data_IF_984025757384
#
_entry.id   IF_984025757384
#
_cell.length_a   1.000
_cell.length_b   1.000
_cell.length_c   1.000
_cell.angle_alpha   90.00
_cell.angle_beta   90.00
_cell.angle_gamma   90.00
#
_symmetry.space_group_name_H-M   'P 1'
#
loop_
_entity.id
_entity.type
_entity.pdbx_description
1 polymer ?
#
# COMPACT_ATOMS: atom_id res chain seq x y z
N UNK A 1 70.43 19.47 -24.01
CA UNK A 1 70.66 21.13 -24.12
C UNK A 1 69.41 21.35 -23.29
N UNK A 2 69.49 21.92 -21.87
CA UNK A 2 69.61 23.14 -21.47
C UNK A 2 68.29 22.71 -20.32
N UNK A 3 67.83 22.91 -19.25
CA UNK A 3 68.57 23.30 -17.74
C UNK A 3 67.21 23.23 -16.74
N UNK A 4 67.73 22.79 -15.82
CA UNK A 4 66.92 22.97 -14.50
C UNK A 4 66.86 24.36 -13.84
N UNK A 5 66.22 24.49 -13.32
CA UNK A 5 65.73 25.39 -12.33
C UNK A 5 65.11 24.91 -11.05
N UNK A 6 66.12 24.83 -9.99
CA UNK A 6 65.86 24.56 -9.03
C UNK A 6 65.43 25.42 -8.19
N UNK A 7 64.54 25.75 -7.52
CA UNK A 7 63.61 26.56 -6.28
C UNK A 7 63.46 26.40 -5.28
N UNK A 8 63.92 26.57 -3.93
CA UNK A 8 64.47 26.17 -2.82
C UNK A 8 63.12 27.46 -1.92
N UNK A 9 62.97 26.39 -0.58
CA UNK A 9 61.70 27.18 -0.29
C UNK A 9 61.64 28.60 1.02
N UNK A 10 60.75 28.75 1.36
CA UNK A 10 61.01 29.48 2.59
C UNK A 10 59.40 28.80 3.63
N UNK A 11 60.13 27.87 4.48
CA UNK A 11 59.06 27.85 5.40
C UNK A 11 58.20 28.98 6.39
N UNK A 12 57.43 29.42 6.56
CA UNK A 12 56.63 30.27 7.81
C UNK A 12 55.30 29.14 8.18
N UNK A 13 56.03 28.63 9.89
CA UNK A 13 54.69 28.32 10.31
C UNK A 13 54.31 29.67 11.60
N UNK A 14 52.50 29.18 10.57
CA UNK A 14 51.66 29.88 11.77
C UNK A 14 51.06 28.70 12.64
N UNK A 15 51.37 28.76 13.84
CA UNK A 15 50.78 27.78 14.52
C UNK A 15 49.44 28.70 14.83
N UNK A 16 48.21 28.68 14.48
CA UNK A 16 46.94 28.86 15.00
C UNK A 16 46.12 27.87 15.78
N UNK A 17 46.00 28.20 16.62
CA UNK A 17 45.06 27.20 18.11
C UNK A 17 44.05 27.71 18.06
N UNK A 18 42.70 27.06 17.18
CA UNK A 18 41.55 27.33 17.36
C UNK A 18 41.15 26.34 17.57
N UNK A 19 40.48 26.58 19.04
CA UNK A 19 39.32 26.04 19.82
C UNK A 19 38.48 25.53 19.58
N UNK A 20 38.04 23.65 19.27
CA UNK A 20 36.94 23.56 18.97
C UNK A 20 35.79 23.12 19.84
N UNK A 21 34.74 23.96 19.84
CA UNK A 21 33.72 23.87 20.70
C UNK A 21 32.95 22.35 19.80
N UNK A 22 32.72 21.75 20.26
CA UNK A 22 31.67 20.24 19.41
C UNK A 22 30.83 20.77 20.33
N UNK A 23 29.92 21.25 19.19
CA UNK A 23 28.61 21.12 18.86
C UNK A 23 27.98 19.62 18.65
N UNK A 24 27.71 18.55 19.80
CA UNK A 24 27.14 17.76 19.62
C UNK A 24 25.67 18.11 18.86
N UNK A 25 25.52 17.83 17.21
CA UNK A 25 24.65 17.76 16.56
C UNK A 25 23.54 16.38 17.16
N UNK A 26 22.77 16.24 17.68
CA UNK A 26 21.90 15.14 17.78
C UNK A 26 21.10 15.07 17.07
N UNK A 27 21.38 14.54 15.61
CA UNK A 27 20.52 13.93 14.55
C UNK A 27 19.69 13.14 15.25
N UNK A 28 17.92 13.86 15.50
CA UNK A 28 16.95 13.12 15.38
C UNK A 28 16.79 12.70 14.37
N UNK A 29 17.18 11.70 14.32
CA UNK A 29 16.53 10.51 12.86
C UNK A 29 15.60 9.87 13.29
N UNK A 30 14.49 10.66 12.47
CA UNK A 30 13.30 9.68 12.67
C UNK A 30 13.24 9.11 11.39
N UNK A 31 13.74 7.52 11.17
CA UNK A 31 13.84 6.72 10.01
C UNK A 31 12.26 7.33 9.57
N UNK A 32 12.12 8.09 8.09
CA UNK A 32 11.19 7.67 7.34
C UNK A 32 10.38 6.24 7.16
N UNK A 33 9.58 5.70 7.83
CA UNK A 33 9.86 4.18 7.64
C UNK A 33 8.55 4.53 6.18
N UNK A 34 10.10 3.89 5.10
CA UNK A 34 9.89 3.37 4.24
C UNK A 34 8.54 2.63 3.21
N UNK A 35 7.67 3.47 2.40
CA UNK A 35 6.54 2.49 2.09
C UNK A 35 6.83 0.79 1.85
N UNK A 36 7.94 0.96 1.58
CA UNK A 36 8.21 -0.88 1.51
C UNK A 36 8.26 -2.08 3.13
N UNK A 37 8.00 -1.26 3.72
CA UNK A 37 7.92 -2.40 5.18
C UNK A 37 6.07 -2.76 5.44
N UNK A 38 5.70 -2.57 4.40
CA UNK A 38 4.04 -3.08 4.55
C UNK A 38 3.77 -4.20 3.55
N UNK A 39 3.22 -5.23 4.75
CA UNK A 39 2.78 -6.46 3.75
C UNK A 39 1.66 -5.83 2.85
N UNK A 40 2.01 -6.19 1.71
CA UNK A 40 0.92 -5.82 0.50
C UNK A 40 0.24 -7.08 0.47
N UNK A 41 -0.97 -7.21 0.67
CA UNK A 41 -2.10 -8.63 0.45
C UNK A 41 -3.08 -8.03 -0.85
N UNK A 42 -3.54 -8.81 -1.24
CA UNK A 42 -4.83 -8.89 -2.52
C UNK A 42 -5.04 -10.10 -1.92
N UNK A 43 -6.49 -10.00 -1.81
CA UNK A 43 -7.66 -10.72 -1.47
C UNK A 43 -8.33 -11.11 -2.35
N UNK A 44 -8.60 -11.89 -2.81
CA UNK A 44 -9.43 -12.23 -4.15
C UNK A 44 -11.16 -12.82 -3.96
N UNK A 45 -12.28 -12.27 -3.77
CA UNK A 45 -13.39 -12.85 -3.63
C UNK A 45 -14.33 -12.66 -5.17
N UNK A 46 -14.92 -14.22 -5.26
CA UNK A 46 -15.89 -14.50 -6.22
C UNK A 46 -17.12 -15.32 -6.30
N UNK A 47 -17.43 -15.43 -4.63
CA UNK A 47 -18.80 -15.73 -4.20
C UNK A 47 -19.69 -14.99 -4.27
N UNK A 48 -20.70 -15.50 -4.34
CA UNK A 48 -22.25 -14.83 -3.76
C UNK A 48 -22.56 -14.91 -2.83
N UNK A 49 -22.26 -16.18 -1.73
CA UNK A 49 -22.42 -16.42 -0.64
C UNK A 49 -22.53 -15.44 0.59
N UNK A 50 -23.29 -14.64 1.28
CA UNK A 50 -23.20 -13.57 2.20
C UNK A 50 -22.04 -13.96 3.06
N UNK A 51 -22.28 -15.42 3.44
CA UNK A 51 -21.67 -16.11 4.63
C UNK A 51 -19.59 -16.17 4.71
N UNK A 52 -19.58 -16.34 2.81
CA UNK A 52 -18.20 -16.32 2.22
C UNK A 52 -17.96 -14.69 2.40
N UNK A 53 -18.39 -13.38 1.90
CA UNK A 53 -18.02 -12.21 2.33
C UNK A 53 -18.18 -12.07 3.42
N UNK A 54 -19.06 -12.22 4.82
CA UNK A 54 -19.00 -12.06 6.37
C UNK A 54 -17.52 -12.31 6.23
N UNK A 55 -17.47 -13.23 6.24
CA UNK A 55 -16.03 -14.15 6.15
C UNK A 55 -14.67 -13.51 5.75
N UNK A 56 -14.75 -13.04 4.54
CA UNK A 56 -13.59 -12.54 3.94
C UNK A 56 -13.33 -10.78 4.67
N UNK A 57 -14.41 -10.10 4.96
CA UNK A 57 -14.49 -9.05 5.78
C UNK A 57 -13.70 -9.19 7.03
N UNK A 58 -14.11 -10.54 7.78
CA UNK A 58 -13.76 -10.78 9.26
C UNK A 58 -12.35 -10.89 9.40
N UNK A 59 -11.59 -11.73 8.00
CA UNK A 59 -10.62 -12.03 7.94
C UNK A 59 -9.12 -10.42 7.52
N UNK A 60 -10.07 -9.75 6.87
CA UNK A 60 -9.27 -8.50 6.56
C UNK A 60 -9.00 -7.71 7.64
N UNK A 61 -10.02 -7.78 8.65
CA UNK A 61 -10.17 -7.17 10.17
C UNK A 61 -9.34 -7.87 11.22
N UNK A 62 -9.43 -9.22 11.12
CA UNK A 62 -8.47 -9.37 11.68
C UNK A 62 -6.90 -9.84 11.60
N UNK A 63 -6.75 -9.45 10.31
CA UNK A 63 -5.18 -9.06 9.69
C UNK A 63 -4.67 -7.73 10.21
N UNK A 64 -5.48 -6.93 9.78
CA UNK A 64 -5.34 -5.55 10.54
C UNK A 64 -4.97 -5.74 11.91
N UNK A 65 -5.71 -6.58 12.38
CA UNK A 65 -5.87 -6.46 14.34
C UNK A 65 -4.70 -6.65 14.62
N UNK A 66 -4.14 -8.37 14.22
CA UNK A 66 -2.83 -9.10 14.30
C UNK A 66 -1.65 -8.37 13.50
N UNK A 67 -1.77 -7.94 12.90
CA UNK A 67 -0.35 -7.70 11.98
C UNK A 67 -0.46 -5.89 12.53
N UNK A 68 -1.01 -5.17 12.61
CA UNK A 68 -1.04 -3.63 12.78
C UNK A 68 -1.17 -3.07 11.17
N UNK A 69 -2.16 -1.85 11.77
CA UNK A 69 -2.71 -0.94 10.70
C UNK A 69 -1.12 -0.16 10.09
N UNK A 70 -0.30 -0.04 10.31
CA UNK A 70 1.25 0.62 9.56
C UNK A 70 1.98 -0.52 8.99
N UNK A 71 1.93 -1.97 9.51
CA UNK A 71 2.43 -2.99 8.95
C UNK A 71 1.65 -3.86 7.96
N UNK A 72 0.50 -3.02 7.10
CA UNK A 72 -0.53 -4.04 6.17
C UNK A 72 -1.32 -3.35 5.33
N UNK A 73 -1.52 -3.44 4.53
CA UNK A 73 -2.44 -2.51 3.36
C UNK A 73 -3.05 -4.22 2.23
N UNK A 74 -3.80 -3.87 2.30
CA UNK A 74 -5.01 -4.84 1.67
C UNK A 74 -5.95 -3.93 0.50
N UNK A 75 -6.35 -4.86 -0.43
CA UNK A 75 -7.16 -4.75 -1.83
C UNK A 75 -7.60 -5.31 -1.80
N UNK A 76 -9.17 -5.34 -1.75
CA UNK A 76 -10.33 -6.93 -2.06
C UNK A 76 -10.45 -6.17 -3.24
N UNK A 77 -10.31 -7.72 -4.32
CA UNK A 77 -10.34 -7.67 -5.70
C UNK A 77 -12.07 -8.38 -5.63
N UNK A 78 -12.68 -8.39 -6.41
CA UNK A 78 -14.21 -8.80 -6.31
C UNK A 78 -14.85 -9.10 -7.86
N UNK A 79 -15.14 -10.05 -8.08
CA UNK A 79 -15.57 -10.02 -9.54
C UNK A 79 -16.69 -11.57 -9.21
N UNK A 80 -17.09 -11.91 -10.71
CA UNK A 80 -18.48 -12.87 -10.71
C UNK A 80 -19.27 -12.43 -9.51
N UNK A 81 -19.84 -13.87 -8.77
CA UNK A 81 -20.77 -13.53 -8.06
C UNK A 81 -20.98 -13.26 -7.17
N UNK A 82 -19.39 -12.72 -6.92
CA UNK A 82 -19.10 -12.26 -5.33
C UNK A 82 -19.20 -10.15 -5.43
N UNK A 83 -19.22 -10.03 -6.63
CA UNK A 83 -19.71 -8.68 -6.84
C UNK A 83 -20.63 -8.30 -6.25
N UNK A 84 -21.90 -9.03 -6.16
CA UNK A 84 -23.70 -8.54 -5.05
C UNK A 84 -22.87 -8.00 -3.73
N UNK A 85 -21.18 -7.57 -3.04
CA UNK A 85 -20.88 -7.65 -2.41
C UNK A 85 -20.71 -5.52 -2.34
N UNK A 86 -20.56 -5.72 -3.45
CA UNK A 86 -19.63 -4.20 -3.97
C UNK A 86 -21.19 -3.42 -4.38
N UNK A 87 -22.28 -3.88 -4.63
CA UNK A 87 -23.80 -3.68 -5.22
C UNK A 87 -24.70 -2.68 -4.19
N UNK A 88 -25.42 -1.86 -4.21
CA UNK A 88 -26.17 -0.83 -3.52
C UNK A 88 -27.19 -1.96 -3.15
N UNK A 89 -27.52 -2.10 -4.40
CA UNK A 89 -29.13 -3.27 -4.37
C UNK A 89 -28.78 -4.56 -3.60
N UNK A 90 -27.86 -5.35 -3.41
CA UNK A 90 -27.59 -6.10 -3.09
C UNK A 90 -26.71 -6.52 -1.67
N UNK A 91 -26.04 -5.79 -1.35
CA UNK A 91 -25.13 -5.51 -0.16
C UNK A 91 -26.10 -5.22 1.06
N UNK A 92 -25.85 -6.07 1.91
CA UNK A 92 -26.60 -6.11 2.98
C UNK A 92 -25.38 -5.84 4.24
N UNK A 93 -23.88 -5.82 3.47
CA UNK A 93 -22.42 -5.77 4.28
C UNK A 93 -21.90 -4.10 4.47
N UNK A 94 -22.80 -3.17 3.73
CA UNK A 94 -22.30 -2.10 3.41
C UNK A 94 -21.84 -1.07 4.32
N UNK A 95 -22.57 -1.37 5.79
CA UNK A 95 -21.70 -0.64 6.67
C UNK A 95 -20.48 -1.24 7.48
N UNK A 96 -20.38 -2.63 6.96
CA UNK A 96 -19.05 -2.90 7.37
C UNK A 96 -17.63 -2.61 6.53
N UNK A 97 -17.90 -2.75 4.90
CA UNK A 97 -17.42 -1.84 4.23
C UNK A 97 -16.77 -0.63 4.15
N UNK A 98 -17.77 0.82 5.11
CA UNK A 98 -17.89 1.75 5.31
C UNK A 98 -16.62 1.95 6.75
N UNK A 99 -16.87 0.86 7.56
CA UNK A 99 -15.68 0.73 8.36
C UNK A 99 -14.48 -0.03 8.38
N UNK A 100 -14.45 -0.89 7.57
CA UNK A 100 -12.75 -1.14 6.82
C UNK A 100 -12.37 -0.16 6.03
N UNK A 101 -12.99 0.84 5.69
CA UNK A 101 -12.10 1.92 4.42
C UNK A 101 -11.81 2.91 5.37
N UNK A 102 -12.84 3.15 6.54
CA UNK A 102 -12.22 4.34 7.67
C UNK A 102 -11.38 3.58 8.86
N UNK A 103 -11.51 2.60 9.15
CA UNK A 103 -10.33 1.77 10.02
C UNK A 103 -9.47 1.85 9.86
N UNK A 104 -9.04 1.35 8.52
CA UNK A 104 -7.88 0.79 7.86
C UNK A 104 -7.26 0.98 6.49
N UNK A 105 -8.26 1.92 5.60
CA UNK A 105 -7.98 2.12 4.45
C UNK A 105 -7.78 1.38 3.52
N UNK A 106 -8.92 0.59 3.70
CA UNK A 106 -9.06 -0.90 2.79
C UNK A 106 -9.59 -0.37 1.16
N UNK A 107 -8.88 -0.85 0.32
CA UNK A 107 -9.52 -0.76 -0.91
C UNK A 107 -9.67 -1.65 -1.69
N UNK A 108 -10.94 -1.37 -2.25
CA UNK A 108 -12.07 -2.14 -2.83
C UNK A 108 -12.13 -1.86 -4.21
N UNK A 109 -11.82 -3.14 -5.08
CA UNK A 109 -11.70 -3.18 -6.43
C UNK A 109 -13.21 -3.80 -7.34
N UNK A 110 -13.94 -3.11 -7.80
CA UNK A 110 -14.76 -4.25 -8.57
C UNK A 110 -14.51 -4.63 -10.04
N UNK A 111 -15.16 -5.69 -10.31
CA UNK A 111 -14.51 -5.88 -11.79
C UNK A 111 -15.20 -5.66 -12.83
N UNK A 112 -14.89 -4.87 -13.91
CA UNK A 112 -15.29 -3.78 -14.81
C UNK A 112 -16.03 -5.06 -15.43
N UNK A 113 -15.60 -6.09 -16.15
CA UNK A 113 -16.31 -7.55 -17.11
C UNK A 113 -17.11 -7.75 -16.21
N UNK A 114 -17.25 -8.23 -15.04
CA UNK A 114 -18.45 -8.48 -14.48
C UNK A 114 -19.90 -7.76 -14.90
N UNK A 115 -19.44 -6.38 -13.94
CA UNK A 115 -20.48 -5.20 -14.14
C UNK A 115 -20.98 -5.41 -15.67
N UNK A 116 -20.45 -5.39 -16.80
CA UNK A 116 -20.88 -5.29 -18.27
C UNK A 116 -21.94 -6.37 -18.24
N UNK A 117 -21.42 -7.69 -17.66
CA UNK A 117 -22.23 -8.36 -17.94
C UNK A 117 -23.37 -8.58 -16.94
N UNK A 118 -23.30 -8.23 -15.97
CA UNK A 118 -24.66 -8.11 -15.22
C UNK A 118 -25.09 -6.67 -15.39
N UNK A 119 -25.08 -5.72 -16.74
CA UNK A 119 -25.42 -4.52 -16.42
C UNK A 119 -25.61 -3.00 -15.93
N UNK A 120 -24.33 -3.66 -14.76
CA UNK A 120 -24.06 -2.38 -14.02
C UNK A 120 -23.40 -1.46 -14.32
N UNK A 121 -23.75 -0.07 -13.70
CA UNK A 121 -22.29 0.87 -13.78
C UNK A 121 -22.09 1.55 -12.76
N UNK A 122 -21.10 2.38 -12.93
CA UNK A 122 -20.14 3.07 -11.13
C UNK A 122 -21.59 3.43 -9.89
N UNK A 123 -23.03 4.14 -10.87
CA UNK A 123 -24.03 4.50 -9.96
C UNK A 123 -24.38 3.05 -9.24
N UNK A 124 -24.36 2.20 -9.18
CA UNK A 124 -24.92 1.45 -8.70
C UNK A 124 -23.96 0.11 -7.70
N UNK A 125 -23.02 1.02 -7.74
CA UNK A 125 -22.06 0.66 -6.62
C UNK A 125 -21.83 0.90 -5.30
N UNK A 126 -21.57 0.28 -4.20
CA UNK A 126 -21.34 0.99 -2.97
C UNK A 126 -20.46 2.50 -3.09
N UNK A 127 -20.30 3.17 -2.16
CA UNK A 127 -19.57 4.29 -2.28
C UNK A 127 -18.23 4.24 -1.98
N UNK A 128 -18.06 3.38 -1.14
CA UNK A 128 -16.31 2.29 -0.83
C UNK A 128 -15.71 1.65 -1.66
N UNK A 129 -16.19 1.67 -3.36
CA UNK A 129 -15.46 1.31 -4.03
C UNK A 129 -14.51 2.31 -4.67
N UNK A 130 -13.02 2.15 -4.81
CA UNK A 130 -12.28 2.91 -5.51
C UNK A 130 -11.74 2.83 -6.47
N UNK A 131 -11.53 1.47 -6.94
CA UNK A 131 -12.21 1.53 -8.63
C UNK A 131 -12.72 0.24 -9.50
N UNK A 132 -12.93 0.62 -10.67
CA UNK A 132 -13.24 -0.80 -11.85
C UNK A 132 -12.53 -0.52 -12.52
N UNK A 133 -12.00 -2.11 -12.47
CA UNK A 133 -11.32 -2.42 -13.44
C UNK A 133 -11.20 -4.42 -13.64
N UNK A 134 -10.87 -4.57 -14.44
CA UNK A 134 -10.52 -6.10 -15.46
C UNK A 134 -9.97 -7.21 -14.29
N UNK A 135 -10.67 -8.00 -13.12
CA UNK A 135 -10.11 -8.28 -12.12
C UNK A 135 -9.12 -9.13 -12.47
N UNK A 136 -8.95 -10.13 -13.17
CA UNK A 136 -8.03 -10.73 -13.75
C UNK A 136 -6.52 -10.04 -14.35
N UNK A 137 -6.78 -8.88 -14.38
CA UNK A 137 -5.52 -8.24 -14.88
C UNK A 137 -4.91 -7.49 -13.41
N UNK A 138 -5.59 -6.96 -13.06
CA UNK A 138 -5.68 -6.43 -11.48
C UNK A 138 -4.64 -7.53 -10.64
N UNK A 139 -5.29 -8.34 -10.79
CA UNK A 139 -5.26 -9.63 -9.71
C UNK A 139 -3.27 -10.24 -10.35
N UNK A 140 -3.43 -9.93 -11.46
CA UNK A 140 -1.74 -10.27 -12.07
C UNK A 140 -1.06 -9.49 -12.35
N UNK A 141 -0.94 -7.79 -12.12
CA UNK A 141 -0.58 -6.90 -12.20
C UNK A 141 -0.04 -6.77 -10.21
N UNK A 142 -0.98 -7.18 -9.51
CA UNK A 142 -0.46 -6.92 -8.14
C UNK A 142 0.51 -8.12 -7.92
N UNK A 143 0.55 -9.27 -8.17
CA UNK A 143 1.04 -10.11 -7.94
C UNK A 143 2.69 -10.08 -8.53
N UNK A 144 2.69 -9.43 -10.09
CA UNK A 144 3.97 -8.98 -10.58
C UNK A 144 4.58 -7.42 -9.62
N UNK A 145 3.98 -6.74 -9.30
CA UNK A 145 4.43 -6.07 -8.38
C UNK A 145 5.06 -6.41 -6.86
N UNK A 146 4.43 -8.14 -6.20
CA UNK A 146 4.79 -8.44 -5.31
C UNK A 146 4.07 -8.59 -4.06
N UNK A 147 2.64 -8.64 -4.47
CA UNK A 147 1.74 -8.61 -3.12
C UNK A 147 1.64 -10.01 -3.56
N UNK A 148 1.03 -9.82 -1.67
CA UNK A 148 1.03 -11.27 -1.26
C UNK A 148 -1.12 -11.97 -1.91
N UNK A 149 -1.05 -12.93 -2.43
CA UNK A 149 -2.41 -13.35 -2.99
C UNK A 149 -2.86 -13.93 -1.71
N UNK A 150 -4.06 -13.23 -1.51
CA UNK A 150 -5.21 -14.71 -0.39
C UNK A 150 -6.61 -15.16 -0.89
N UNK A 151 -7.05 -15.98 -1.07
CA UNK A 151 -8.28 -16.62 -1.40
C UNK A 151 -9.05 -16.72 -0.31
N UNK A 152 -10.00 -16.26 0.65
CA UNK A 152 -10.57 -16.51 1.43
C UNK A 152 -11.98 -17.84 1.47
#
# INVERSE_FOLDING_TARGET
MIRAVTVRPNAMLVTILVGTLGVCAVGLGGAAETAQDRHRVVMHLNSGDEKVHRGALNNIRHLYQEVGREHVRVELVVHGAGLTLLTKKDSTLATELAQLKTAYDVEFTACSNTMKAMNLTTRDLVEQVDRTVPAMVRLMELQEEGWIYIKP
#
